data_IF_416941862370
#
_entry.id   IF_416941862370
#
_cell.length_a   1.000
_cell.length_b   1.000
_cell.length_c   1.000
_cell.angle_alpha   90.00
_cell.angle_beta   90.00
_cell.angle_gamma   90.00
#
_symmetry.space_group_name_H-M   'P 1'
#
loop_
_entity.id
_entity.type
_entity.pdbx_description
1 polymer ?
#
# COMPACT_ATOMS: atom_id res chain seq x y z
N UNK A 1 -1.19 -2.28 -42.38
CA UNK A 1 -1.25 -1.36 -41.27
C UNK A 1 -2.30 -1.61 -39.91
N UNK A 2 -1.02 -2.28 -39.03
CA UNK A 2 -0.92 -1.11 -37.80
C UNK A 2 -1.84 -0.25 -37.22
N UNK A 3 -2.52 -0.76 -35.94
CA UNK A 3 -2.98 0.14 -35.15
C UNK A 3 -1.76 -0.64 -34.16
N UNK A 4 -1.02 0.24 -33.72
CA UNK A 4 -0.03 0.05 -32.60
C UNK A 4 -0.94 0.33 -31.59
N UNK A 5 -1.62 -1.15 -30.49
CA UNK A 5 -1.75 -0.83 -29.02
C UNK A 5 -0.34 0.49 -28.60
N UNK A 6 -0.95 1.72 -28.12
CA UNK A 6 -0.08 2.68 -27.89
C UNK A 6 0.09 1.97 -26.70
N UNK A 7 1.37 1.45 -26.10
CA UNK A 7 1.95 1.29 -24.98
C UNK A 7 2.30 3.11 -24.44
N UNK A 8 1.11 3.30 -23.42
CA UNK A 8 1.21 4.53 -22.56
C UNK A 8 2.19 4.17 -21.94
N UNK A 9 3.65 4.18 -21.85
CA UNK A 9 4.38 4.29 -20.93
C UNK A 9 4.40 6.03 -20.18
N UNK A 10 3.27 5.62 -19.17
CA UNK A 10 3.28 6.76 -18.07
C UNK A 10 4.21 6.62 -17.33
N UNK A 11 4.75 8.22 -17.31
CA UNK A 11 5.56 8.79 -16.78
C UNK A 11 5.49 8.85 -15.22
N UNK A 12 6.31 8.14 -14.06
CA UNK A 12 6.55 7.75 -13.39
C UNK A 12 7.15 9.70 -12.37
N UNK A 13 6.39 10.50 -12.13
CA UNK A 13 6.89 11.71 -11.63
C UNK A 13 7.72 11.49 -10.11
N UNK A 14 7.55 10.87 -9.39
CA UNK A 14 8.27 10.56 -8.39
C UNK A 14 8.56 9.19 -7.49
N UNK A 15 9.35 8.47 -7.23
CA UNK A 15 9.10 7.42 -5.85
C UNK A 15 9.72 7.61 -4.89
N UNK A 16 8.68 7.01 -4.16
CA UNK A 16 9.05 6.84 -2.55
C UNK A 16 9.52 5.71 -1.93
N UNK A 17 10.60 5.37 -0.88
CA UNK A 17 11.19 4.15 -0.50
C UNK A 17 10.44 4.57 0.90
N UNK A 18 10.25 3.04 1.04
CA UNK A 18 9.67 3.01 2.41
C UNK A 18 10.63 2.26 3.19
N UNK A 19 11.42 2.36 4.12
CA UNK A 19 12.23 1.58 4.93
C UNK A 19 11.75 2.00 6.51
N UNK A 20 11.56 0.11 6.60
CA UNK A 20 11.31 -0.11 8.21
C UNK A 20 12.55 0.07 8.79
N UNK A 21 12.69 0.89 10.16
CA UNK A 21 14.10 0.89 11.08
C UNK A 21 14.17 -0.25 12.11
N UNK A 22 15.30 -0.61 11.50
CA UNK A 22 15.56 -1.75 12.57
C UNK A 22 15.76 -1.71 14.03
N UNK A 23 16.25 -0.08 14.04
CA UNK A 23 16.75 0.47 15.38
C UNK A 23 15.29 0.72 16.41
N UNK A 24 14.63 0.93 15.42
CA UNK A 24 13.05 1.33 15.95
C UNK A 24 12.17 0.64 15.63
N UNK A 25 11.19 -0.64 15.75
CA UNK A 25 10.29 -1.58 15.53
C UNK A 25 8.94 -0.54 15.76
N UNK A 26 8.91 -0.86 14.21
CA UNK A 26 7.32 0.05 14.30
C UNK A 26 7.43 1.49 13.13
N UNK A 27 8.83 1.65 13.23
CA UNK A 27 8.72 3.02 12.72
C UNK A 27 9.00 2.57 11.08
N UNK A 28 8.92 3.40 10.38
CA UNK A 28 8.93 3.62 8.97
C UNK A 28 9.24 4.65 8.21
N UNK A 29 10.43 5.03 7.65
CA UNK A 29 10.83 6.28 7.31
C UNK A 29 10.95 6.49 5.52
N UNK A 30 10.27 7.81 5.16
CA UNK A 30 10.00 7.27 3.94
C UNK A 30 10.78 8.60 3.28
N UNK A 31 11.65 7.97 2.63
CA UNK A 31 12.15 9.43 1.59
C UNK A 31 12.33 9.24 0.01
N UNK A 32 12.48 10.00 -0.79
CA UNK A 32 12.80 9.84 -2.27
C UNK A 32 13.80 8.98 -2.51
N UNK A 33 13.42 8.32 -3.64
CA UNK A 33 14.49 7.81 -4.23
C UNK A 33 15.57 8.74 -4.96
N UNK A 34 16.97 7.84 -3.87
CA UNK A 34 18.31 8.61 -4.38
C UNK A 34 18.72 9.42 -3.09
N UNK A 35 17.78 9.83 -2.17
CA UNK A 35 18.06 10.38 -0.90
C UNK A 35 18.59 9.35 0.03
N UNK A 36 19.84 10.32 0.91
CA UNK A 36 20.85 9.39 1.63
C UNK A 36 19.68 8.89 2.97
N UNK A 37 19.74 7.68 3.15
CA UNK A 37 19.38 7.17 4.29
C UNK A 37 19.48 7.43 5.49
N UNK A 38 20.54 8.26 6.17
CA UNK A 38 20.52 9.05 7.41
C UNK A 38 19.72 10.15 6.48
N UNK A 39 19.32 10.74 5.75
CA UNK A 39 18.97 12.21 5.95
C UNK A 39 17.61 12.41 6.38
N UNK A 40 16.83 13.65 6.41
CA UNK A 40 15.57 14.06 7.13
C UNK A 40 14.50 13.01 6.03
N UNK A 41 13.41 12.27 6.67
CA UNK A 41 12.43 11.55 5.89
C UNK A 41 11.57 12.68 5.51
N UNK A 42 11.16 12.40 4.41
CA UNK A 42 9.92 13.44 3.77
C UNK A 42 8.33 12.81 4.94
N UNK A 43 8.17 11.30 4.57
CA UNK A 43 7.28 11.11 5.67
C UNK A 43 8.09 10.04 6.32
N UNK A 44 7.35 9.83 7.99
CA UNK A 44 7.54 8.83 8.46
C UNK A 44 5.95 8.35 9.36
N UNK A 45 6.24 6.81 9.81
CA UNK A 45 4.84 6.50 10.44
C UNK A 45 5.03 5.30 10.84
N UNK A 46 4.84 5.61 12.55
CA UNK A 46 4.84 4.54 13.48
C UNK A 46 3.74 3.63 13.49
N UNK A 47 3.55 2.54 14.14
CA UNK A 47 2.81 1.32 13.69
C UNK A 47 2.61 1.15 15.57
N UNK A 48 1.83 0.70 16.04
CA UNK A 48 1.49 0.32 17.63
C UNK A 48 0.30 -1.16 17.35
N UNK A 49 0.34 -1.80 19.08
CA UNK A 49 -0.45 -2.72 18.92
C UNK A 49 -1.66 -2.50 18.80
N UNK A 50 -2.33 -1.09 19.09
CA UNK A 50 -3.65 -0.76 19.61
C UNK A 50 -4.34 0.42 18.33
N UNK A 51 -5.57 0.23 18.40
CA UNK A 51 -5.99 0.91 17.37
C UNK A 51 -6.42 2.59 17.06
N UNK A 52 -6.10 3.25 17.00
CA UNK A 52 -5.30 3.71 15.60
C UNK A 52 -3.76 2.96 15.40
N UNK A 53 -3.39 2.15 14.92
CA UNK A 53 -2.79 1.36 15.05
C UNK A 53 -1.69 1.97 14.12
N UNK A 54 -1.75 2.83 13.43
CA UNK A 54 -0.86 3.29 12.47
C UNK A 54 -1.09 4.76 12.43
N UNK A 55 0.13 5.73 12.21
CA UNK A 55 0.22 7.27 12.39
C UNK A 55 0.92 7.52 11.56
N UNK A 56 0.87 8.81 10.46
CA UNK A 56 1.45 8.99 9.56
C UNK A 56 1.86 10.68 10.15
N UNK A 57 3.01 11.04 10.13
CA UNK A 57 3.95 12.36 9.86
C UNK A 57 3.99 12.88 8.91
N UNK A 58 4.40 13.91 8.48
CA UNK A 58 5.38 14.78 8.00
C UNK A 58 6.42 15.17 8.37
N UNK A 59 7.17 14.65 8.21
CA UNK A 59 8.72 14.42 8.14
C UNK A 59 9.17 13.81 9.44
N UNK A 60 9.81 13.44 10.23
CA UNK A 60 10.09 13.23 11.62
C UNK A 60 8.93 13.25 12.40
N UNK A 61 8.73 11.95 13.24
CA UNK A 61 7.54 11.62 14.11
C UNK A 61 7.58 13.13 15.43
N UNK A 62 6.39 13.60 14.90
CA UNK A 62 5.77 14.74 16.02
C UNK A 62 4.31 14.95 16.08
N UNK A 63 4.02 14.81 17.42
CA UNK A 63 2.45 15.18 17.41
C UNK A 63 2.44 16.40 16.69
N UNK A 64 2.98 17.25 16.17
CA UNK A 64 2.60 18.66 15.65
C UNK A 64 2.47 18.67 14.60
N UNK A 65 3.20 17.18 13.76
CA UNK A 65 3.33 17.26 12.25
C UNK A 65 2.27 15.86 11.94
N UNK A 66 1.64 15.42 12.57
CA UNK A 66 0.42 14.43 12.67
C UNK A 66 -0.17 14.33 11.23
N UNK A 67 -0.47 13.70 9.95
CA UNK A 67 -1.02 13.87 8.79
C UNK A 67 -2.10 13.36 8.81
N UNK A 68 -2.74 12.24 9.51
CA UNK A 68 -3.15 11.09 9.64
C UNK A 68 -2.73 9.61 10.93
N UNK A 69 -4.51 9.30 10.73
CA UNK A 69 -4.32 7.65 11.61
C UNK A 69 -4.79 6.86 11.03
N UNK A 70 -4.56 5.58 11.18
CA UNK A 70 -5.39 4.63 10.69
C UNK A 70 -5.26 3.41 11.51
N UNK A 71 -6.37 2.66 11.55
CA UNK A 71 -6.82 1.65 12.10
C UNK A 71 -7.26 0.28 11.19
N UNK A 72 -6.24 -0.61 11.06
CA UNK A 72 -6.05 -1.56 10.48
C UNK A 72 -6.25 -3.21 10.77
N UNK A 73 -7.60 -3.60 10.77
CA UNK A 73 -8.35 -5.09 11.80
C UNK A 73 -9.66 -4.83 11.17
N UNK A 74 -9.58 -4.67 12.57
CA UNK A 74 -11.11 -4.81 12.83
C UNK A 74 -12.04 -3.56 11.78
N UNK A 75 -11.77 -2.48 11.71
CA UNK A 75 -12.77 -1.28 11.07
C UNK A 75 -11.74 -0.72 9.94
N UNK A 76 -10.33 -0.81 9.64
CA UNK A 76 -9.39 -0.59 8.41
C UNK A 76 -10.56 0.96 8.41
N UNK A 77 -10.25 1.67 9.27
CA UNK A 77 -10.81 3.35 9.29
C UNK A 77 -9.29 3.89 9.12
N UNK A 78 -9.45 5.55 8.66
CA UNK A 78 -8.58 6.28 8.68
C UNK A 78 -8.94 7.43 9.07
N UNK A 79 -8.15 8.73 9.12
CA UNK A 79 -8.59 9.98 9.52
C UNK A 79 -7.23 10.70 8.69
N UNK A 80 -7.56 11.51 7.75
CA UNK A 80 -6.63 11.85 6.90
C UNK A 80 -6.78 13.69 7.56
N UNK A 81 -6.06 14.39 7.84
CA UNK A 81 -6.32 16.00 7.95
C UNK A 81 -7.01 16.01 8.28
N UNK A 82 -7.78 15.21 9.41
CA UNK A 82 -9.18 15.63 10.14
C UNK A 82 -10.58 14.86 9.10
N UNK A 83 -10.19 14.99 8.34
CA UNK A 83 -11.19 14.08 7.35
C UNK A 83 -11.56 12.56 7.74
N UNK A 84 -12.22 11.69 7.77
CA UNK A 84 -12.41 10.67 8.22
C UNK A 84 -12.57 10.00 6.31
N UNK A 85 -11.99 8.28 6.22
CA UNK A 85 -12.18 7.80 5.43
C UNK A 85 -12.05 6.28 5.99
N UNK A 86 -12.62 5.31 4.65
CA UNK A 86 -12.54 3.87 4.99
C UNK A 86 -11.74 3.14 3.79
N UNK A 87 -11.07 2.06 4.22
CA UNK A 87 -10.30 1.07 3.08
C UNK A 87 -11.17 -0.51 3.29
N UNK A 88 -12.19 -0.71 2.18
CA UNK A 88 -12.62 -1.55 2.28
C UNK A 88 -11.90 -2.82 1.79
N UNK A 89 -11.33 -3.73 2.66
CA UNK A 89 -11.19 -4.86 1.92
C UNK A 89 -12.38 -5.92 0.93
N UNK A 90 -12.67 -5.36 -0.53
CA UNK A 90 -12.78 -6.48 -1.30
C UNK A 90 -12.79 -8.07 -1.35
N UNK A 91 -13.83 -8.82 -0.52
CA UNK A 91 -13.90 -10.53 -0.30
C UNK A 91 -13.65 -10.87 -1.76
N UNK A 92 -12.80 -12.50 -1.12
CA UNK A 92 -12.32 -12.67 -2.68
C UNK A 92 -11.65 -12.42 -3.42
N UNK A 93 -11.18 -10.94 -3.43
CA UNK A 93 -10.71 -10.65 -4.21
C UNK A 93 -8.88 -9.69 -3.60
N UNK A 94 -7.97 -9.88 -4.65
CA UNK A 94 -6.88 -8.75 -4.10
C UNK A 94 -6.82 -7.38 -4.30
N UNK A 95 -7.84 -7.31 -4.06
CA UNK A 95 -8.76 -5.23 -3.69
C UNK A 95 -8.78 -4.89 -3.17
N UNK A 96 -9.08 -3.49 -2.38
CA UNK A 96 -9.27 -3.00 -1.31
C UNK A 96 -9.82 -0.98 -1.96
N UNK A 97 -11.04 -1.01 -1.33
CA UNK A 97 -11.85 0.14 -2.05
C UNK A 97 -11.34 1.42 -0.74
N UNK A 98 -11.02 2.20 -1.28
CA UNK A 98 -10.68 3.80 -0.36
C UNK A 98 -12.08 4.74 -0.81
N UNK A 99 -12.25 5.27 0.07
CA UNK A 99 -13.28 6.29 0.47
C UNK A 99 -13.11 7.19 1.77
N UNK A 100 -13.08 8.20 0.74
CA UNK A 100 -12.96 9.45 1.58
C UNK A 100 -13.43 10.96 0.86
N UNK A 101 -13.34 11.97 1.42
CA UNK A 101 -13.67 13.69 0.86
C UNK A 101 -12.75 13.95 -0.24
N UNK A 102 -12.02 13.30 -0.39
CA UNK A 102 -11.12 13.62 -1.54
C UNK A 102 -11.42 12.73 -2.61
N UNK A 103 -12.27 11.58 -2.51
CA UNK A 103 -12.98 10.47 -3.58
C UNK A 103 -12.67 9.26 -3.55
N UNK A 104 -13.26 8.47 -4.64
CA UNK A 104 -13.32 7.18 -4.11
C UNK A 104 -11.97 6.47 -5.48
N UNK A 105 -11.22 5.58 -4.36
CA UNK A 105 -10.20 4.87 -5.56
C UNK A 105 -9.83 3.60 -5.24
N UNK A 106 -9.29 3.10 -5.91
CA UNK A 106 -8.54 1.54 -5.35
C UNK A 106 -7.55 0.93 -5.47
N UNK A 107 -6.86 0.27 -4.51
CA UNK A 107 -5.90 -0.45 -4.48
C UNK A 107 -6.23 -2.17 -5.19
N UNK A 108 -5.32 -2.35 -5.78
CA UNK A 108 -5.63 -4.04 -6.71
C UNK A 108 -4.25 -4.27 -7.01
N UNK A 109 -4.35 -5.84 -6.25
CA UNK A 109 -3.19 -6.48 -6.67
C UNK A 109 -2.62 -6.82 -8.01
N UNK A 110 -1.55 -6.33 -8.78
CA UNK A 110 -0.99 -6.56 -9.99
C UNK A 110 -0.09 -7.04 -10.13
N UNK A 111 -0.31 -8.13 -11.55
CA UNK A 111 1.71 -8.90 -11.61
C UNK A 111 2.52 -7.60 -12.37
N UNK A 112 3.42 -7.38 -12.59
CA UNK A 112 4.60 -6.28 -13.17
C UNK A 112 4.87 -7.50 -14.29
N UNK A 113 5.35 -6.65 -15.34
CA UNK A 113 5.82 -7.83 -16.66
C UNK A 113 7.10 -8.37 -16.32
N UNK A 114 7.56 -8.60 -14.87
CA UNK A 114 8.60 -9.71 -14.84
C UNK A 114 8.14 -11.01 -13.65
N UNK A 115 6.82 -10.73 -13.41
CA UNK A 115 5.82 -11.43 -12.80
C UNK A 115 5.73 -11.68 -11.14
N UNK A 116 6.56 -10.60 -10.67
CA UNK A 116 6.33 -9.83 -9.43
C UNK A 116 4.88 -9.09 -8.78
N UNK A 117 4.28 -9.15 -7.84
CA UNK A 117 3.35 -9.22 -7.36
C UNK A 117 3.60 -7.63 -6.59
N UNK A 118 2.67 -6.53 -7.59
CA UNK A 118 2.45 -5.10 -6.84
C UNK A 118 1.31 -4.48 -6.71
N UNK A 119 1.10 -3.93 -6.05
CA UNK A 119 -0.42 -3.14 -5.69
C UNK A 119 -0.59 -2.15 -6.51
N UNK A 120 -1.71 -1.57 -6.99
CA UNK A 120 -1.73 -0.49 -7.90
C UNK A 120 -2.94 0.10 -7.42
N UNK A 121 -2.69 1.42 -7.22
CA UNK A 121 -3.62 2.57 -6.81
C UNK A 121 -4.17 3.66 -8.08
N UNK A 122 -5.53 3.08 -8.10
CA UNK A 122 -6.24 3.86 -9.39
C UNK A 122 -7.67 5.03 -8.94
N UNK A 123 -7.82 5.49 -9.28
CA UNK A 123 -8.63 6.99 -9.06
C UNK A 123 -10.20 6.07 -9.73
N UNK A 124 -11.56 6.47 -9.19
CA UNK A 124 -12.34 5.87 -9.96
C UNK A 124 -13.11 5.74 -11.27
N UNK A 125 -12.14 6.76 -11.82
CA UNK A 125 -12.09 6.65 -13.62
C UNK A 125 -11.61 5.21 -13.84
N UNK A 126 -10.19 4.74 -12.77
CA UNK A 126 -9.20 3.53 -13.39
C UNK A 126 -8.53 4.58 -13.80
N UNK A 127 -8.16 5.59 -13.94
CA UNK A 127 -6.88 6.06 -13.99
C UNK A 127 -5.79 5.59 -13.10
N UNK A 128 -4.98 4.79 -13.11
CA UNK A 128 -3.57 4.21 -12.47
C UNK A 128 -2.84 5.60 -11.96
N UNK A 129 -2.43 5.81 -10.72
CA UNK A 129 -2.26 6.98 -10.05
C UNK A 129 -0.72 6.45 -9.02
N UNK A 130 -0.69 5.18 -8.67
CA UNK A 130 0.54 5.18 -8.13
C UNK A 130 0.61 3.58 -8.12
N UNK A 131 2.11 2.98 -8.22
CA UNK A 131 2.11 1.42 -7.64
C UNK A 131 3.29 1.42 -6.67
N UNK A 132 2.58 0.18 -6.12
CA UNK A 132 3.70 -0.25 -4.43
C UNK A 132 3.96 -1.37 -4.56
N UNK A 133 5.72 -1.40 -4.76
CA UNK A 133 6.27 -2.74 -5.01
C UNK A 133 5.95 -3.77 -3.86
N UNK A 134 6.26 -4.78 -4.30
CA UNK A 134 6.37 -6.01 -2.97
C UNK A 134 7.11 -6.43 -2.34
N UNK A 135 8.84 -5.45 -2.43
CA UNK A 135 10.28 -5.88 -1.54
C UNK A 135 10.67 -7.08 -2.73
N UNK A 136 10.52 -7.37 -3.83
CA UNK A 136 11.22 -8.52 -4.48
C UNK A 136 11.68 -7.46 -5.27
N UNK A 137 12.80 -7.11 -5.47
CA UNK A 137 14.04 -7.16 -6.62
C UNK A 137 14.14 -5.97 -7.54
N UNK A 138 15.30 -5.53 -7.35
CA UNK A 138 16.09 -4.77 -8.90
C UNK A 138 15.86 -3.79 -9.10
N UNK A 139 16.67 -2.53 -8.48
CA UNK A 139 16.57 -1.08 -9.01
C UNK A 139 17.07 -0.57 -7.47
N UNK A 140 18.41 0.02 -7.27
CA UNK A 140 19.07 1.31 -6.51
C UNK A 140 17.95 0.80 -4.73
N UNK A 141 17.57 0.01 -4.98
CA UNK A 141 16.70 0.26 -3.23
C UNK A 141 17.47 -1.41 -2.35
N UNK A 142 17.19 -1.43 -1.06
CA UNK A 142 17.57 -2.25 -0.33
C UNK A 142 16.48 -3.42 -0.04
N UNK A 143 17.32 -4.61 0.23
CA UNK A 143 16.27 -5.69 0.21
C UNK A 143 14.81 -6.06 0.74
N UNK A 144 14.81 -5.20 1.45
CA UNK A 144 13.76 -5.02 2.52
C UNK A 144 12.64 -4.19 2.12
N UNK A 145 13.15 -2.94 1.71
CA UNK A 145 12.72 -1.47 1.64
C UNK A 145 11.33 -2.01 0.33
N UNK A 146 10.52 -1.10 0.23
CA UNK A 146 9.39 -1.04 -0.37
C UNK A 146 9.49 0.53 -1.42
N UNK A 147 9.31 0.05 -2.30
CA UNK A 147 9.09 1.70 -3.56
C UNK A 147 7.96 1.71 -3.57
N UNK A 148 7.23 2.91 -3.51
CA UNK A 148 5.76 3.48 -4.39
C UNK A 148 6.21 4.68 -5.17
N UNK A 149 5.92 4.18 -6.41
CA UNK A 149 5.98 5.07 -7.75
C UNK A 149 4.59 6.14 -7.87
N UNK A 150 5.19 7.40 -7.94
CA UNK A 150 3.52 8.18 -7.78
C UNK A 150 3.46 8.45 -9.56
N UNK A 151 2.54 8.39 -10.33
CA UNK A 151 2.44 8.54 -11.60
C UNK A 151 1.53 9.67 -11.60
N UNK A 152 1.16 10.63 -11.18
CA UNK A 152 0.15 11.92 -11.07
C UNK A 152 1.04 13.12 -10.31
N UNK A 153 1.16 14.40 -11.25
CA UNK A 153 1.39 15.84 -10.72
C UNK A 153 0.40 16.10 -9.75
N UNK A 154 0.53 16.43 -8.73
CA UNK A 154 -0.89 16.63 -7.77
C UNK A 154 -0.09 17.13 -6.60
N UNK A 155 -1.61 17.58 -5.66
CA UNK A 155 -1.41 17.95 -4.55
C UNK A 155 -1.05 17.16 -3.56
N UNK A 156 -0.34 17.63 -2.56
CA UNK A 156 0.13 17.19 -1.23
C UNK A 156 -0.85 16.37 -0.30
N UNK A 157 -1.87 16.87 -0.62
CA UNK A 157 -3.37 16.21 0.23
C UNK A 157 -3.46 14.78 -0.45
N UNK A 158 -2.98 14.91 -1.75
CA UNK A 158 -3.58 13.35 -2.52
C UNK A 158 -1.95 12.36 -2.20
N UNK A 159 -0.69 13.08 -2.34
CA UNK A 159 0.53 12.50 -2.25
C UNK A 159 0.35 11.86 -1.02
N UNK A 160 -0.26 12.34 0.33
CA UNK A 160 -0.44 11.57 2.02
C UNK A 160 -1.49 10.93 2.01
N UNK A 161 -2.75 10.73 1.13
CA UNK A 161 -4.04 9.98 1.12
C UNK A 161 -2.79 8.65 0.41
N UNK A 162 -1.92 8.88 -0.81
CA UNK A 162 -1.80 7.49 -1.19
C UNK A 162 -0.78 7.11 -0.16
N UNK A 163 0.03 7.53 0.46
CA UNK A 163 1.10 6.84 1.53
C UNK A 163 0.30 6.32 2.13
N UNK A 164 -0.68 7.18 3.54
CA UNK A 164 -1.56 6.68 4.20
C UNK A 164 -1.87 5.26 3.72
N UNK A 165 -2.56 5.28 3.00
CA UNK A 165 -3.65 4.20 2.26
C UNK A 165 -2.59 2.91 1.74
N UNK A 166 -1.24 3.49 1.44
CA UNK A 166 -0.37 2.27 0.80
C UNK A 166 0.35 1.63 2.49
N UNK A 167 0.19 2.83 3.67
CA UNK A 167 0.86 1.65 4.42
C UNK A 167 -0.27 0.95 5.01
N UNK A 168 -1.68 1.31 5.11
CA UNK A 168 -2.87 0.12 5.51
C UNK A 168 -2.68 -1.40 4.61
N UNK A 169 -2.52 -1.45 3.10
CA UNK A 169 -2.45 -2.31 2.14
C UNK A 169 -1.48 -3.49 2.23
N UNK A 170 -0.34 -2.47 3.11
CA UNK A 170 0.69 -3.70 3.69
C UNK A 170 0.53 -5.20 4.52
N UNK A 171 0.14 -4.85 6.01
CA UNK A 171 -0.27 -5.96 6.48
C UNK A 171 -1.95 -6.63 5.76
N UNK A 172 -2.40 -5.97 4.96
CA UNK A 172 -3.38 -7.19 4.42
C UNK A 172 -3.06 -7.22 3.17
N UNK A 173 -1.35 -7.43 2.85
CA UNK A 173 -1.20 -8.12 1.55
C UNK A 173 -0.75 -9.79 2.25
N UNK A 174 -0.15 -9.44 3.79
CA UNK A 174 0.24 -10.54 3.97
C UNK A 174 -0.15 -11.53 4.79
N UNK A 175 -1.76 -11.36 5.32
CA UNK A 175 -3.06 -12.19 5.97
C UNK A 175 -3.72 -12.81 4.92
N UNK A 176 -3.40 -12.65 3.47
CA UNK A 176 -3.83 -13.51 2.39
C UNK A 176 -3.43 -14.68 2.46
N UNK A 177 -1.70 -14.78 3.33
CA UNK A 177 -0.77 -16.04 2.36
C UNK A 177 -1.09 -17.46 3.72
N UNK A 178 -1.68 -16.98 4.62
CA UNK A 178 -2.24 -17.76 5.84
C UNK A 178 -3.36 -17.98 5.21
N UNK A 179 -4.57 -17.23 5.43
CA UNK A 179 -5.80 -18.01 5.13
C UNK A 179 -6.44 -18.95 3.89
N UNK A 180 -5.45 -18.44 2.62
CA UNK A 180 -5.52 -18.92 1.78
C UNK A 180 -4.97 -20.67 2.14
N UNK A 181 -4.15 -20.83 2.58
CA UNK A 181 -3.58 -21.99 3.26
C UNK A 181 -4.54 -23.04 3.95
N UNK A 182 -5.18 -21.99 4.69
CA UNK A 182 -6.22 -22.73 5.66
C UNK A 182 -7.43 -23.32 4.63
N UNK A 183 -7.86 -22.56 3.81
CA UNK A 183 -9.38 -22.77 2.93
C UNK A 183 -8.85 -23.70 1.86
N UNK A 184 -7.64 -23.75 1.45
CA UNK A 184 -7.70 -24.58 0.72
C UNK A 184 -7.48 -26.25 1.56
N UNK A 185 -6.84 -26.78 2.41
CA UNK A 185 -7.12 -27.64 3.49
C UNK A 185 -8.25 -28.10 3.82
N UNK A 186 -8.99 -27.35 4.32
CA UNK A 186 -10.79 -27.49 4.53
C UNK A 186 -11.41 -27.71 3.62
N UNK A 187 -11.63 -26.72 2.42
CA UNK A 187 -11.69 -27.48 0.94
C UNK A 187 -11.21 -28.80 0.21
N UNK A 188 -9.93 -29.24 1.12
CA UNK A 188 -9.63 -30.50 0.47
C UNK A 188 -10.17 -31.43 1.05
N UNK A 189 -10.21 -31.32 2.31
CA UNK A 189 -11.23 -32.47 3.14
C UNK A 189 -12.58 -32.41 3.22
N UNK A 190 -13.24 -31.37 2.66
CA UNK A 190 -14.51 -31.33 2.34
C UNK A 190 -14.79 -32.40 0.73
N UNK A 191 -13.82 -31.96 -0.26
CA UNK A 191 -13.90 -33.07 -1.83
C UNK A 191 -13.54 -34.29 -1.01
N UNK A 192 -12.50 -34.68 -0.15
CA UNK A 192 -12.18 -36.02 0.39
C UNK A 192 -13.38 -36.58 1.04
N UNK A 193 -14.43 -35.98 1.54
CA UNK A 193 -15.10 -36.87 2.75
C UNK A 193 -16.36 -37.05 1.23
N UNK A 194 -16.73 -36.08 0.27
CA UNK A 194 -17.79 -36.15 -0.49
C UNK A 194 -17.22 -37.12 -1.65
N UNK A 195 -16.12 -37.19 -2.20
CA UNK A 195 -16.03 -38.47 -3.00
C UNK A 195 -15.60 -39.36 -2.54
N UNK A 196 -15.56 -39.95 -1.25
CA UNK A 196 -15.17 -40.99 -0.53
C UNK A 196 -16.16 -42.14 0.08
N UNK A 197 -17.35 -41.53 -0.38
CA UNK A 197 -18.76 -42.24 0.10
C UNK A 197 -19.56 -42.86 -1.36
#
# INVERSE_FOLDING_TARGET
MVGDESSSSKSVEFTLVLRTSVAQPGLTLIHYLGSPSEGPPVFSSSTQPVEPNTTLFQGSPNPSNILGTASVGTSNTFMHRGNPGTLEKISFSKSCNVSCPLGTFKWTADMDGNGHTRWLFKDASGHKLAYLGNGKSRDGVAKDDRKLEVCFKGNDNLIELVVLTALMVLPLAKTNRKDEAKVAIVAMHLISAVLGS
#
